data_IF_277647490797
#
_entry.id   IF_277647490797
#
_cell.length_a   1.000
_cell.length_b   1.000
_cell.length_c   1.000
_cell.angle_alpha   90.00
_cell.angle_beta   90.00
_cell.angle_gamma   90.00
#
_symmetry.space_group_name_H-M   'P 1'
#
loop_
_entity.id
_entity.type
_entity.pdbx_description
1 polymer ?
#
# COMPACT_ATOMS: atom_id res chain seq x y z
N UNK A 1 -7.44 -15.38 -21.70
CA UNK A 1 -7.32 -14.45 -20.62
C UNK A 1 -9.22 -14.44 -19.91
N UNK A 2 -9.89 -14.41 -20.81
CA UNK A 2 -11.12 -13.94 -20.50
C UNK A 2 -11.72 -15.21 -19.15
N UNK A 3 -11.36 -16.25 -18.71
CA UNK A 3 -11.79 -17.19 -18.35
C UNK A 3 -11.84 -16.96 -16.54
N UNK A 4 -10.19 -16.66 -16.61
CA UNK A 4 -10.02 -16.37 -14.82
C UNK A 4 -10.51 -14.67 -14.66
N UNK A 5 -10.58 -14.05 -15.58
CA UNK A 5 -11.53 -12.60 -15.09
C UNK A 5 -13.13 -13.13 -14.89
N UNK A 6 -13.71 -13.84 -15.72
CA UNK A 6 -14.75 -13.88 -15.75
C UNK A 6 -14.99 -14.83 -14.07
N UNK A 7 -14.18 -15.92 -13.58
CA UNK A 7 -14.24 -16.32 -12.50
C UNK A 7 -14.33 -15.30 -10.99
N UNK A 8 -13.38 -14.53 -11.20
CA UNK A 8 -13.41 -13.91 -10.12
C UNK A 8 -14.07 -13.10 -10.05
N UNK A 9 -14.70 -12.13 -11.48
CA UNK A 9 -16.32 -11.44 -11.27
C UNK A 9 -17.52 -12.31 -10.64
N UNK A 10 -17.88 -13.58 -11.22
CA UNK A 10 -18.57 -14.07 -10.25
C UNK A 10 -18.55 -14.57 -9.21
N UNK A 11 -17.23 -14.92 -8.74
CA UNK A 11 -16.62 -14.93 -7.11
C UNK A 11 -17.62 -13.71 -6.59
N UNK A 12 -17.01 -12.34 -6.90
CA UNK A 12 -17.25 -11.08 -6.06
C UNK A 12 -18.75 -11.32 -6.20
N UNK A 13 -19.56 -11.23 -7.42
CA UNK A 13 -21.23 -10.76 -7.17
C UNK A 13 -21.54 -11.96 -6.37
N UNK A 14 -21.56 -13.18 -6.21
CA UNK A 14 -21.81 -14.52 -5.58
C UNK A 14 -21.90 -14.05 -4.07
N UNK A 15 -20.79 -13.59 -3.55
CA UNK A 15 -20.01 -13.57 -2.55
C UNK A 15 -20.75 -12.10 -1.90
N UNK A 16 -20.27 -11.68 -2.47
CA UNK A 16 -21.63 -9.84 -1.83
C UNK A 16 -22.73 -10.38 -1.58
N UNK A 17 -23.55 -11.27 -2.82
CA UNK A 17 -24.88 -11.41 -2.99
C UNK A 17 -25.43 -12.21 -1.60
N UNK A 18 -24.33 -13.14 -1.33
CA UNK A 18 -24.55 -14.13 -0.19
C UNK A 18 -24.75 -13.20 0.98
N UNK A 19 -23.58 -12.44 1.34
CA UNK A 19 -23.14 -11.39 2.57
C UNK A 19 -24.77 -10.81 2.70
N UNK A 20 -25.25 -9.79 1.75
CA UNK A 20 -26.42 -9.05 1.72
C UNK A 20 -27.81 -9.57 1.82
N UNK A 21 -28.01 -11.02 1.39
CA UNK A 21 -28.66 -11.55 1.54
C UNK A 21 -28.81 -12.11 3.34
N UNK A 22 -27.56 -12.40 3.40
CA UNK A 22 -27.47 -12.97 5.34
C UNK A 22 -28.03 -11.68 5.97
N UNK A 23 -27.73 -10.84 5.78
CA UNK A 23 -28.40 -9.71 6.77
C UNK A 23 -29.11 -9.30 6.38
N UNK A 24 -29.83 -9.42 5.33
CA UNK A 24 -31.31 -9.04 5.12
C UNK A 24 -32.60 -10.36 5.94
N UNK A 25 -31.74 -11.61 5.86
CA UNK A 25 -32.36 -12.93 6.72
C UNK A 25 -32.27 -12.42 8.26
N UNK A 26 -31.54 -11.66 8.35
CA UNK A 26 -31.29 -11.66 10.08
C UNK A 26 -31.82 -10.13 10.74
N UNK A 27 -32.90 -10.09 9.86
CA UNK A 27 -34.17 -8.81 9.92
C UNK A 27 -33.17 -7.48 10.04
N UNK A 28 -31.54 -7.29 9.31
CA UNK A 28 -31.42 -5.66 9.14
C UNK A 28 -32.18 -4.87 8.39
N UNK A 29 -31.76 -3.41 8.43
CA UNK A 29 -32.49 -2.00 7.84
C UNK A 29 -32.61 -2.18 6.65
N UNK A 30 -32.87 -2.05 5.24
CA UNK A 30 -32.44 -2.04 4.33
C UNK A 30 -31.53 -1.28 3.91
N UNK A 31 -30.94 -0.03 4.92
CA UNK A 31 -29.81 0.69 4.25
C UNK A 31 -28.46 0.36 5.14
N UNK A 32 -28.63 -0.75 6.21
CA UNK A 32 -27.49 -1.16 6.65
C UNK A 32 -27.29 -2.76 5.50
N UNK A 33 -28.34 -3.00 5.05
CA UNK A 33 -28.02 -4.46 3.60
C UNK A 33 -27.51 -3.42 2.41
N UNK A 34 -27.61 -2.25 2.12
CA UNK A 34 -27.04 -1.74 1.61
C UNK A 34 -25.55 -1.13 1.37
N UNK A 35 -25.85 -0.80 2.87
CA UNK A 35 -23.80 -0.59 3.36
C UNK A 35 -23.02 -1.49 3.19
N UNK A 36 -23.65 -2.88 3.65
CA UNK A 36 -22.54 -4.00 4.18
C UNK A 36 -22.22 -4.48 2.28
N UNK A 37 -23.19 -4.42 1.57
CA UNK A 37 -23.17 -5.05 0.20
C UNK A 37 -22.30 -4.33 -0.36
N UNK A 38 -22.67 -2.68 -0.22
CA UNK A 38 -21.26 -2.00 -1.29
C UNK A 38 -19.87 -1.95 -1.08
N UNK A 39 -19.76 -2.04 0.57
CA UNK A 39 -18.85 -2.43 1.70
C UNK A 39 -18.20 -3.71 1.16
N UNK A 40 -18.62 -5.00 0.67
CA UNK A 40 -17.90 -5.76 0.84
C UNK A 40 -17.98 -6.30 -0.97
N UNK A 41 -18.56 -5.43 -1.97
CA UNK A 41 -18.01 -5.42 -3.07
C UNK A 41 -17.10 -4.61 -3.13
N UNK A 42 -16.64 -3.76 -2.69
CA UNK A 42 -15.63 -2.71 -2.59
C UNK A 42 -13.96 -3.92 -2.17
N UNK A 43 -14.17 -4.13 -0.77
CA UNK A 43 -12.77 -4.84 -0.04
C UNK A 43 -12.67 -5.96 -0.88
N UNK A 44 -13.72 -6.91 -1.82
CA UNK A 44 -13.59 -8.11 -2.04
C UNK A 44 -13.10 -7.64 -3.45
N UNK A 45 -13.68 -6.59 -4.50
CA UNK A 45 -13.13 -6.15 -5.58
C UNK A 45 -11.37 -6.00 -5.41
N UNK A 46 -11.63 -5.13 -4.49
CA UNK A 46 -9.70 -4.65 -4.07
C UNK A 46 -8.96 -5.99 -3.70
N UNK A 47 -9.42 -6.84 -3.27
CA UNK A 47 -8.43 -7.76 -3.54
C UNK A 47 -8.19 -8.94 -4.12
N UNK A 48 -9.43 -9.18 -4.99
CA UNK A 48 -9.44 -9.98 -6.00
C UNK A 48 -8.92 -9.29 -7.42
N UNK A 49 -9.02 -8.07 -7.79
CA UNK A 49 -8.57 -6.98 -8.78
C UNK A 49 -7.58 -6.55 -7.98
N UNK A 50 -6.14 -6.49 -8.19
CA UNK A 50 -5.17 -5.44 -7.33
C UNK A 50 -5.01 -4.69 -8.36
N UNK A 51 -4.62 -5.12 -9.11
CA UNK A 51 -4.61 -3.39 -10.10
C UNK A 51 -5.44 -2.19 -9.97
N UNK A 52 -7.00 -2.63 -10.09
CA UNK A 52 -8.31 -1.82 -10.03
C UNK A 52 -8.83 -1.63 -8.54
N UNK A 53 -7.88 -1.97 -7.41
CA UNK A 53 -7.90 -1.31 -5.87
C UNK A 53 -8.55 0.15 -5.49
N UNK A 54 -7.58 0.77 -6.19
CA UNK A 54 -8.18 2.18 -5.89
C UNK A 54 -9.55 2.40 -6.67
N UNK A 55 -10.04 1.66 -8.03
CA UNK A 55 -10.92 2.08 -8.52
C UNK A 55 -12.28 1.58 -7.81
N UNK A 56 -12.44 0.29 -7.42
CA UNK A 56 -13.08 -0.19 -6.10
C UNK A 56 -13.23 0.43 -4.57
N UNK A 57 -12.54 1.35 -4.44
CA UNK A 57 -12.58 1.96 -3.46
C UNK A 57 -13.48 3.67 -3.18
N UNK A 58 -13.17 3.92 -4.72
CA UNK A 58 -13.77 5.48 -5.41
C UNK A 58 -14.86 5.14 -5.45
N UNK A 59 -15.39 3.60 -6.21
CA UNK A 59 -16.80 3.41 -6.76
C UNK A 59 -17.99 3.18 -5.77
N UNK A 60 -16.90 2.34 -4.62
CA UNK A 60 -17.95 1.93 -3.61
C UNK A 60 -18.05 3.45 -2.17
N UNK A 61 -17.00 4.06 -2.45
CA UNK A 61 -17.16 5.14 -1.51
C UNK A 61 -18.41 6.13 -2.11
N UNK A 62 -18.30 6.45 -3.68
CA UNK A 62 -19.48 7.13 -4.19
C UNK A 62 -20.93 6.79 -4.11
N UNK A 63 -21.00 5.18 -4.36
CA UNK A 63 -22.14 5.02 -4.44
C UNK A 63 -23.05 4.95 -3.05
N UNK A 64 -21.71 4.98 -1.45
CA UNK A 64 -22.49 5.03 -0.16
C UNK A 64 -22.90 6.35 -0.25
N UNK A 65 -22.48 7.16 -0.96
CA UNK A 65 -22.61 8.88 -0.71
C UNK A 65 -24.03 9.05 -1.12
N UNK A 66 -24.27 8.42 -2.77
CA UNK A 66 -25.14 8.79 -3.33
C UNK A 66 -26.62 8.06 -3.10
N UNK A 67 -26.01 7.05 -2.74
CA UNK A 67 -27.44 6.12 -2.32
C UNK A 67 -27.77 6.62 -0.55
N UNK A 68 -27.22 7.91 -0.37
CA UNK A 68 -27.66 8.64 1.25
C UNK A 68 -27.68 7.47 2.42
N UNK A 69 -26.54 6.56 2.26
CA UNK A 69 -26.14 5.26 3.56
C UNK A 69 -24.93 6.09 4.31
N UNK A 70 -24.38 6.78 3.73
CA UNK A 70 -22.87 7.48 3.81
C UNK A 70 -23.68 8.72 3.96
N UNK A 71 -23.62 10.11 4.99
CA UNK A 71 -23.56 11.15 4.74
C UNK A 71 -22.39 11.75 4.34
N UNK A 72 -22.66 13.25 3.84
CA UNK A 72 -21.25 13.92 3.42
C UNK A 72 -20.28 14.47 4.63
N UNK A 73 -20.97 15.09 5.69
CA UNK A 73 -20.38 15.21 6.59
C UNK A 73 -19.83 13.91 7.68
N UNK A 74 -20.70 12.78 8.01
CA UNK A 74 -19.84 11.76 8.50
C UNK A 74 -18.73 11.40 7.81
N UNK A 75 -19.08 11.11 6.53
CA UNK A 75 -17.47 11.14 5.80
C UNK A 75 -16.44 11.38 5.45
N UNK A 76 -16.86 12.76 5.71
CA UNK A 76 -15.62 13.91 5.78
C UNK A 76 -15.02 13.85 7.32
N UNK A 77 -15.70 13.55 8.34
CA UNK A 77 -15.19 13.39 10.08
C UNK A 77 -14.76 12.30 9.93
N UNK A 78 -14.96 10.95 9.42
CA UNK A 78 -14.47 9.57 9.47
C UNK A 78 -13.32 9.56 8.60
N UNK A 79 -13.03 10.17 7.75
CA UNK A 79 -11.83 10.51 6.46
C UNK A 79 -10.65 11.48 7.97
N UNK A 80 -9.21 9.81 7.61
CA UNK A 80 -8.56 10.50 8.74
C UNK A 80 -7.51 11.59 7.53
N UNK A 81 -8.03 12.58 7.73
CA UNK A 81 -7.03 13.68 7.02
C UNK A 81 -5.79 13.76 7.68
N UNK A 82 -5.44 14.09 8.52
CA UNK A 82 -4.20 13.81 9.51
C UNK A 82 -3.22 12.72 8.60
N UNK A 83 -3.54 11.41 8.39
CA UNK A 83 -3.13 10.32 8.44
C UNK A 83 -2.45 10.45 6.25
N UNK A 84 -3.78 11.31 6.07
CA UNK A 84 -3.36 11.45 4.40
C UNK A 84 -2.23 12.55 4.26
N UNK A 85 -2.33 13.52 4.81
CA UNK A 85 -1.24 14.71 4.60
C UNK A 85 0.02 14.20 5.42
N UNK A 86 0.33 13.34 6.46
CA UNK A 86 1.12 12.81 7.05
C UNK A 86 2.05 11.98 6.10
N UNK A 87 1.24 10.83 5.38
CA UNK A 87 1.80 9.92 4.49
C UNK A 87 2.39 10.84 3.03
N UNK A 88 1.12 12.00 2.97
CA UNK A 88 1.83 13.14 1.45
C UNK A 88 3.52 13.52 1.61
N UNK A 89 3.08 14.04 3.00
CA UNK A 89 4.53 14.91 3.41
C UNK A 89 5.59 13.96 3.99
N UNK A 90 5.51 12.86 4.19
CA UNK A 90 6.74 11.87 4.22
C UNK A 90 7.43 11.42 3.06
N UNK A 91 6.37 10.92 1.74
CA UNK A 91 6.65 10.92 0.54
C UNK A 91 7.76 11.87 -0.36
N UNK A 92 6.77 13.04 0.14
CA UNK A 92 7.55 13.82 -0.28
C UNK A 92 8.86 14.52 -0.07
N UNK A 93 9.17 14.59 1.35
CA UNK A 93 10.32 14.19 2.13
C UNK A 93 11.30 13.67 2.06
N UNK A 94 11.02 12.48 1.69
CA UNK A 94 11.91 11.45 1.25
C UNK A 94 12.66 11.47 -0.23
N UNK A 95 11.12 11.83 -1.03
CA UNK A 95 11.73 12.64 -2.76
C UNK A 95 12.85 13.53 -2.42
N UNK A 96 12.82 14.23 -1.73
CA UNK A 96 13.73 15.19 -1.59
C UNK A 96 15.21 15.31 -0.95
N UNK A 97 15.09 14.50 0.17
CA UNK A 97 16.28 13.53 0.47
C UNK A 97 17.21 12.59 -0.55
N UNK A 98 16.26 12.04 -1.94
CA UNK A 98 16.93 11.34 -2.61
C UNK A 98 17.74 12.25 -3.67
N UNK A 99 16.67 13.50 -4.12
CA UNK A 99 17.34 14.53 -4.82
C UNK A 99 18.80 14.88 -4.48
N UNK A 100 18.61 15.06 -3.04
CA UNK A 100 19.71 15.84 -2.26
C UNK A 100 21.13 14.73 -2.21
N UNK A 101 21.12 13.64 -2.79
CA UNK A 101 22.09 12.84 -3.14
C UNK A 101 22.41 12.22 -1.30
N UNK A 102 21.36 12.59 -0.20
CA UNK A 102 21.84 12.51 1.36
C UNK A 102 22.00 10.68 1.19
N UNK A 103 21.27 10.15 -0.07
CA UNK A 103 21.45 8.11 0.26
C UNK A 103 23.35 8.24 -0.03
N UNK A 104 23.57 8.29 -1.48
CA UNK A 104 25.00 8.36 -2.03
C UNK A 104 25.86 8.61 -1.07
N UNK A 105 25.68 9.67 -0.41
CA UNK A 105 26.55 10.23 0.81
C UNK A 105 26.20 9.69 2.23
N UNK A 106 25.42 8.73 2.64
CA UNK A 106 25.18 7.76 3.30
C UNK A 106 25.94 6.24 3.25
N UNK A 107 26.05 6.01 1.72
CA UNK A 107 26.81 5.18 0.92
C UNK A 107 28.40 5.19 1.11
N UNK A 108 28.54 6.27 1.10
CA UNK A 108 29.97 6.30 0.88
C UNK A 108 30.74 6.60 2.10
N UNK A 109 30.03 6.76 3.25
CA UNK A 109 30.40 6.32 4.94
C UNK A 109 30.32 5.36 5.33
N UNK A 110 29.08 4.20 5.05
CA UNK A 110 29.17 3.01 5.10
C UNK A 110 30.47 1.78 4.52
N UNK A 111 31.14 2.53 3.23
CA UNK A 111 32.03 1.60 2.66
C UNK A 111 33.35 1.91 3.12
N UNK A 112 33.30 2.95 3.91
CA UNK A 112 34.76 3.76 4.81
C UNK A 112 34.83 2.75 6.08
N UNK A 113 34.44 1.81 6.09
CA UNK A 113 34.57 1.43 7.22
C UNK A 113 35.67 0.02 6.73
N UNK A 114 37.09 -0.20 7.07
CA UNK A 114 37.94 -0.74 7.12
C UNK A 114 37.42 -2.39 7.52
N UNK A 115 37.78 -3.72 6.63
CA UNK A 115 37.57 -4.63 6.79
C UNK A 115 36.18 -5.25 6.51
N UNK A 116 35.39 -4.57 5.55
CA UNK A 116 33.93 -5.38 5.00
C UNK A 116 34.10 -6.97 4.60
N UNK A 117 33.68 -7.61 4.99
CA UNK A 117 33.21 -8.99 4.50
C UNK A 117 31.99 -8.44 4.20
N UNK A 118 31.40 -9.60 3.15
CA UNK A 118 30.29 -9.62 2.30
C UNK A 118 28.78 -10.04 3.57
N UNK A 119 29.41 -10.69 4.55
CA UNK A 119 29.04 -11.04 6.06
C UNK A 119 28.18 -9.80 6.79
N UNK A 120 29.71 -8.82 6.81
CA UNK A 120 29.49 -7.73 7.99
C UNK A 120 28.76 -6.93 6.82
N UNK A 121 28.84 -6.93 5.81
CA UNK A 121 27.84 -5.98 4.80
C UNK A 121 26.74 -5.91 4.44
N UNK A 122 26.01 -7.86 4.82
CA UNK A 122 24.96 -7.67 4.77
C UNK A 122 24.05 -7.11 5.85
N UNK A 123 24.90 -7.42 7.24
CA UNK A 123 24.26 -7.04 8.06
C UNK A 123 24.23 -5.37 8.71
N UNK A 124 25.30 -4.77 8.15
CA UNK A 124 24.94 -3.10 8.08
C UNK A 124 24.45 -2.77 7.16
N UNK A 125 23.66 -3.66 6.25
CA UNK A 125 22.87 -3.13 5.07
C UNK A 125 21.29 -3.40 5.84
N UNK A 126 21.30 -4.65 6.40
CA UNK A 126 19.78 -4.72 7.26
C UNK A 126 19.77 -4.04 8.72
N UNK A 127 20.55 -3.34 9.03
CA UNK A 127 20.44 -2.70 10.60
C UNK A 127 20.22 -1.29 10.06
N UNK A 128 21.25 -0.71 9.06
CA UNK A 128 20.25 0.43 8.55
C UNK A 128 19.10 0.45 7.83
N UNK A 129 18.87 -0.62 6.90
CA UNK A 129 17.26 -0.98 6.59
C UNK A 129 16.21 -1.20 7.70
N UNK A 130 16.40 -1.38 8.96
CA UNK A 130 15.85 -1.83 10.31
C UNK A 130 15.73 -0.33 10.92
N UNK A 131 16.78 0.71 10.94
CA UNK A 131 17.15 1.54 11.01
C UNK A 131 15.87 3.07 10.19
N UNK A 132 15.93 2.47 9.03
CA UNK A 132 15.55 3.49 8.00
C UNK A 132 14.01 3.23 8.08
N UNK A 133 13.43 2.25 8.35
CA UNK A 133 12.23 1.99 8.48
C UNK A 133 11.46 2.21 9.70
N UNK A 134 12.13 2.82 11.04
CA UNK A 134 12.02 3.08 11.91
C UNK A 134 12.04 4.80 12.01
N UNK A 135 12.52 5.31 11.01
CA UNK A 135 12.87 6.79 10.70
C UNK A 135 12.20 7.01 9.74
N UNK A 136 11.78 6.41 9.20
CA UNK A 136 11.44 6.66 7.69
C UNK A 136 9.97 5.50 7.43
N UNK A 137 8.96 6.46 6.81
CA UNK A 137 7.62 5.63 6.54
C UNK A 137 7.87 4.14 5.18
N UNK A 138 7.69 3.45 5.24
CA UNK A 138 7.60 1.84 5.02
C UNK A 138 8.10 1.88 3.39
N UNK A 139 7.47 2.62 2.97
CA UNK A 139 7.61 2.54 1.14
C UNK A 139 8.55 2.89 0.88
N UNK A 140 8.57 4.25 1.59
CA UNK A 140 10.23 5.19 1.11
C UNK A 140 11.72 4.05 1.68
N UNK A 141 11.56 3.73 2.59
CA UNK A 141 12.07 2.83 3.32
C UNK A 141 12.90 1.77 2.29
N UNK A 142 12.00 1.02 1.80
CA UNK A 142 12.06 0.05 0.47
C UNK A 142 12.73 0.83 -0.58
N UNK A 143 12.34 1.36 -1.30
CA UNK A 143 12.93 2.02 -1.95
C UNK A 143 13.99 2.61 -2.19
N UNK A 144 14.46 3.42 -0.54
CA UNK A 144 15.39 3.88 -0.47
C UNK A 144 16.57 2.09 -0.43
N UNK A 145 16.09 1.33 0.09
CA UNK A 145 16.99 0.70 0.06
C UNK A 145 17.55 -0.47 -0.73
N UNK A 146 16.14 -0.74 -1.90
CA UNK A 146 16.91 -0.68 -3.31
C UNK A 146 17.57 -0.37 -4.29
N UNK A 147 17.43 1.49 -4.22
CA UNK A 147 18.54 2.35 -4.53
C UNK A 147 20.12 1.54 -3.94
N UNK A 148 19.89 1.46 -2.90
CA UNK A 148 21.39 1.32 -2.37
C UNK A 148 22.06 -0.59 -2.71
N UNK A 149 21.41 -1.18 -2.78
CA UNK A 149 21.47 -2.27 -3.50
C UNK A 149 21.80 -2.19 -4.53
N UNK A 150 21.27 -1.92 -5.05
CA UNK A 150 21.46 -1.68 -6.89
C UNK A 150 22.94 -0.74 -6.93
N UNK A 151 23.23 0.53 -6.25
CA UNK A 151 24.21 1.32 -6.23
C UNK A 151 25.75 0.43 -6.03
N UNK A 152 25.47 -0.33 -5.07
CA UNK A 152 26.29 -1.52 -4.12
C UNK A 152 26.78 -2.57 -5.31
N UNK A 153 25.34 -3.30 -5.93
CA UNK A 153 25.75 -4.15 -7.18
C UNK A 153 26.82 -3.31 -7.91
N UNK A 154 26.26 -2.47 -8.82
CA UNK A 154 26.88 -1.54 -9.56
C UNK A 154 28.46 -1.55 -9.19
N UNK A 155 28.43 -1.41 -8.07
CA UNK A 155 29.77 -0.60 -7.47
C UNK A 155 30.94 -2.17 -7.78
N UNK A 156 30.67 -3.34 -7.11
CA UNK A 156 31.13 -4.48 -6.99
C UNK A 156 30.86 -5.44 -8.11
N UNK A 157 30.25 -4.56 -9.79
CA UNK A 157 29.90 -5.32 -10.76
C UNK A 157 29.80 -6.38 -10.55
N UNK A 158 28.17 -6.68 -9.79
CA UNK A 158 27.65 -7.98 -9.58
C UNK A 158 26.27 -7.85 -9.71
N UNK A 159 25.76 -8.46 -10.78
CA UNK A 159 24.10 -8.41 -10.75
C UNK A 159 23.43 -8.08 -9.94
N UNK A 160 22.36 -7.28 -9.65
CA UNK A 160 21.64 -7.42 -8.85
C UNK A 160 20.43 -8.27 -9.38
N UNK A 161 20.10 -9.05 -10.34
CA UNK A 161 18.81 -9.67 -10.56
C UNK A 161 19.23 -11.57 -10.82
N UNK A 162 18.40 -12.03 -10.01
CA UNK A 162 18.91 -13.33 -9.62
C UNK A 162 18.69 -14.08 -11.41
#
# INVERSE_FOLDING_TARGET
MNHKFLAKSLILVFTAALIALSVKLLGFNTKQVLATGIFSISILGAILFWEFRLSFAFLGSSIMLLTGVATLERFILASSWEIIFFLLGMMILVAALKELGVFTWLLSRALILKNMTAKKFLIALTVSSALMACLIDEVSSIVFMIMIIFEMSDYFEIDPVP
#
